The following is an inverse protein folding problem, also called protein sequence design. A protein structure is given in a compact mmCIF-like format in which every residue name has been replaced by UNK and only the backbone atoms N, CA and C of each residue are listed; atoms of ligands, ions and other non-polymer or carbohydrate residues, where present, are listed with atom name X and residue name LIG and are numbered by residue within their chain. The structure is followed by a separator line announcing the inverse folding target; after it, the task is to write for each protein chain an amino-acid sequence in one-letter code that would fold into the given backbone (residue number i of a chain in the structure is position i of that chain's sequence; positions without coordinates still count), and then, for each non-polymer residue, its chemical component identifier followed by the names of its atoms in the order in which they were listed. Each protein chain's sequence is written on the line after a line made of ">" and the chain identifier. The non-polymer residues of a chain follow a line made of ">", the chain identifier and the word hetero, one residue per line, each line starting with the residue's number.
data_IF_066811546044
#
_entry.id   IF_066811546044
#
_cell.length_a   1.000
_cell.length_b   1.000
_cell.length_c   1.000
_cell.angle_alpha   90.00
_cell.angle_beta   90.00
_cell.angle_gamma   90.00
#
_symmetry.space_group_name_H-M   'P 1'
#
loop_
_entity.id
_entity.type
_entity.pdbx_description
1 polymer ?
#
# COMPACT_ATOMS: atom_id res chain seq x y z
N UNK A 1 22.84 16.56 9.18
CA UNK A 1 22.02 15.83 9.45
C UNK A 1 20.92 15.78 8.95
N UNK A 2 20.55 15.97 7.87
CA UNK A 2 19.13 15.63 7.21
C UNK A 2 19.29 14.56 6.37
N UNK A 3 20.54 13.99 6.05
CA UNK A 3 20.81 13.60 4.73
C UNK A 3 20.85 11.84 5.33
N UNK A 4 20.96 11.65 6.82
CA UNK A 4 21.39 10.00 7.10
C UNK A 4 20.11 9.83 7.28
N UNK A 5 19.23 10.54 7.84
CA UNK A 5 17.83 9.71 8.47
C UNK A 5 17.13 9.43 7.05
N UNK A 6 17.02 9.78 5.94
CA UNK A 6 16.15 9.78 4.35
C UNK A 6 17.38 8.39 3.89
N UNK A 7 18.33 8.13 4.59
CA UNK A 7 18.87 6.69 3.63
C UNK A 7 18.69 5.93 4.47
N UNK A 8 18.25 5.83 5.88
CA UNK A 8 17.60 5.02 6.87
C UNK A 8 16.35 4.05 6.48
N UNK A 9 16.01 5.05 5.37
CA UNK A 9 13.99 5.00 5.53
C UNK A 9 13.77 4.15 3.91
N UNK A 10 14.70 4.49 3.25
CA UNK A 10 15.00 3.98 1.99
C UNK A 10 15.23 2.75 2.11
N UNK A 11 16.38 2.40 2.66
CA UNK A 11 16.79 1.17 3.39
C UNK A 11 15.95 0.18 4.07
N UNK A 12 14.79 0.71 4.70
CA UNK A 12 13.45 0.05 5.96
C UNK A 12 12.76 -0.43 4.71
N UNK A 13 12.24 0.17 3.02
CA UNK A 13 11.26 -0.56 2.47
C UNK A 13 12.48 -0.93 1.46
N UNK A 14 13.16 -0.96 1.45
CA UNK A 14 13.82 -2.01 0.28
C UNK A 14 14.18 -3.39 1.14
N UNK A 15 14.14 -3.73 2.50
CA UNK A 15 14.13 -4.62 3.53
C UNK A 15 12.80 -5.29 3.34
N UNK A 16 11.84 -4.46 3.72
CA UNK A 16 10.43 -4.90 4.03
C UNK A 16 10.13 -5.53 2.23
N UNK A 17 10.37 -4.93 1.14
CA UNK A 17 9.96 -5.89 -0.10
C UNK A 17 10.91 -6.89 -0.08
N UNK A 18 12.19 -6.57 -0.01
CA UNK A 18 13.00 -8.50 -0.13
C UNK A 18 12.19 -9.17 0.84
N UNK A 19 12.08 -8.93 2.52
CA UNK A 19 11.37 -9.32 3.35
C UNK A 19 10.35 -10.49 2.42
N UNK A 20 9.35 -9.64 2.00
CA UNK A 20 7.84 -9.88 1.28
C UNK A 20 7.96 -10.76 0.46
N UNK A 21 9.36 -10.73 -0.70
CA UNK A 21 9.44 -11.68 -1.78
C UNK A 21 9.86 -12.88 -1.38
N UNK A 22 10.67 -12.64 -1.03
CA UNK A 22 11.36 -14.03 0.21
C UNK A 22 10.04 -14.67 0.61
N UNK A 23 9.76 -14.52 1.39
CA UNK A 23 8.35 -15.74 2.02
C UNK A 23 7.48 -15.95 1.27
N UNK A 24 7.14 -14.77 0.40
CA UNK A 24 5.95 -15.18 -0.84
C UNK A 24 6.22 -16.41 -1.31
N UNK A 25 7.67 -16.26 -2.08
CA UNK A 25 8.11 -17.24 -2.62
C UNK A 25 8.36 -18.99 -2.23
N UNK A 26 8.66 -18.73 -0.65
CA UNK A 26 8.71 -19.93 0.35
C UNK A 26 7.00 -20.41 0.44
N UNK A 27 5.66 -19.87 0.20
CA UNK A 27 4.47 -19.66 0.60
C UNK A 27 4.42 -19.89 1.67
N UNK A 28 5.40 -18.82 2.46
CA UNK A 28 5.05 -18.91 4.21
C UNK A 28 4.02 -17.33 4.36
N UNK A 29 2.96 -17.99 3.74
CA UNK A 29 2.06 -16.68 3.96
C UNK A 29 1.39 -15.99 5.31
N UNK A 30 1.81 -17.12 6.08
CA UNK A 30 1.26 -16.84 7.75
C UNK A 30 2.58 -16.34 8.21
N UNK A 31 3.99 -16.42 8.45
CA UNK A 31 4.74 -15.16 8.74
C UNK A 31 4.71 -14.43 7.86
N UNK A 32 4.42 -14.19 6.58
CA UNK A 32 3.97 -12.86 6.07
C UNK A 32 3.46 -12.38 6.44
N UNK A 33 1.76 -12.45 6.65
CA UNK A 33 1.06 -11.65 7.85
C UNK A 33 1.63 -10.92 9.09
N UNK A 34 2.39 -11.88 9.62
CA UNK A 34 2.93 -10.81 10.69
C UNK A 34 3.71 -10.27 10.67
N UNK A 35 4.56 -10.26 9.85
CA UNK A 35 5.81 -9.26 9.31
C UNK A 35 4.57 -8.45 8.61
N UNK A 36 4.25 -8.18 7.95
CA UNK A 36 2.93 -7.03 7.06
C UNK A 36 1.81 -5.95 8.41
N UNK A 37 1.86 -7.18 9.14
CA UNK A 37 1.58 -6.35 10.66
C UNK A 37 2.26 -5.22 11.36
N UNK A 38 3.62 -6.19 11.60
CA UNK A 38 4.69 -5.33 12.39
C UNK A 38 4.83 -4.50 11.13
N UNK A 39 4.57 -4.12 9.90
CA UNK A 39 5.68 -3.45 9.04
C UNK A 39 4.75 -2.23 8.88
N UNK A 40 3.33 -1.88 9.67
CA UNK A 40 2.31 -1.30 9.12
C UNK A 40 2.26 0.59 9.83
N UNK A 41 3.19 0.43 11.23
CA UNK A 41 3.79 1.85 11.29
C UNK A 41 5.05 1.68 10.01
N UNK A 42 5.57 1.36 9.32
CA UNK A 42 6.69 1.81 9.09
C UNK A 42 6.52 2.17 7.44
N UNK A 43 5.58 1.45 6.88
CA UNK A 43 4.76 1.78 5.64
C UNK A 43 3.85 2.81 5.98
N UNK A 44 3.16 3.46 7.17
CA UNK A 44 2.48 4.89 7.19
C UNK A 44 3.36 5.83 7.30
N UNK A 45 4.77 5.96 7.87
CA UNK A 45 5.57 6.87 7.84
C UNK A 45 6.62 7.15 6.50
N UNK A 46 5.77 6.21 5.12
CA UNK A 46 6.29 6.08 4.47
C UNK A 46 5.87 6.46 3.15
N UNK A 47 4.30 7.02 3.60
CA UNK A 47 3.11 7.01 2.39
C UNK A 47 3.65 7.51 1.46
N UNK A 48 4.10 8.49 1.33
CA UNK A 48 4.79 8.98 -0.19
C UNK A 48 5.78 8.18 -0.94
N UNK A 49 6.15 6.93 -0.70
CA UNK A 49 7.23 5.93 -1.27
C UNK A 49 6.23 5.05 -1.75
N UNK A 50 4.51 4.59 -1.11
CA UNK A 50 4.50 3.33 -1.21
C UNK A 50 3.95 3.18 -2.87
N UNK A 51 4.05 4.06 -3.63
CA UNK A 51 3.87 3.68 -5.17
C UNK A 51 4.97 3.41 -5.82
N UNK A 52 6.20 3.43 -5.15
CA UNK A 52 7.41 2.11 -5.60
C UNK A 52 7.10 1.47 -5.12
N UNK A 53 6.77 1.20 -3.87
CA UNK A 53 6.54 -0.01 -2.84
C UNK A 53 5.80 -1.29 -3.85
N UNK A 54 4.80 -0.68 -4.17
CA UNK A 54 3.48 -1.65 -5.77
C UNK A 54 4.62 -1.38 -6.88
N UNK A 55 4.74 -0.65 -7.74
CA UNK A 55 5.74 -1.15 -8.75
C UNK A 55 6.69 -2.16 -8.04
N UNK A 56 7.32 -2.25 -7.09
CA UNK A 56 8.25 -3.49 -6.69
C UNK A 56 7.56 -4.55 -6.57
N UNK A 57 5.90 -4.89 -6.71
CA UNK A 57 5.20 -6.16 -6.52
C UNK A 57 4.88 -6.50 -7.76
N UNK A 58 4.80 -7.79 -7.88
CA UNK A 58 3.33 -8.70 -8.74
C UNK A 58 2.69 -9.20 -7.80
N UNK A 59 1.39 -8.49 -8.56
CA UNK A 59 0.19 -9.04 -8.09
C UNK A 59 -0.15 -10.61 -7.80
N UNK A 60 0.69 -11.36 -8.77
CA UNK A 60 -0.01 -12.82 -8.76
C UNK A 60 1.38 -13.32 -7.57
N UNK A 61 2.31 -12.70 -7.11
CA UNK A 61 2.85 -13.24 -5.96
C UNK A 61 2.61 -12.73 -4.99
N UNK A 62 2.53 -11.62 -5.02
CA UNK A 62 2.69 -10.30 -3.44
C UNK A 62 0.93 -9.92 -2.98
N UNK A 63 0.16 -10.29 -3.10
CA UNK A 63 -1.27 -10.08 -3.43
C UNK A 63 -1.18 -9.59 -1.93
N UNK A 64 -1.26 -10.08 -0.84
CA UNK A 64 -0.83 -10.31 1.25
C UNK A 64 -0.15 -8.59 1.26
N UNK A 65 0.50 -8.28 0.34
CA UNK A 65 1.51 -7.11 0.67
C UNK A 65 0.71 -6.19 0.40
N UNK A 66 1.17 -6.31 -1.23
CA UNK A 66 -0.43 -5.01 -2.26
C UNK A 66 -1.98 -4.68 -1.37
N UNK A 67 -2.20 -5.70 -0.52
CA UNK A 67 -3.45 -5.48 0.10
C UNK A 67 -3.10 -4.67 1.32
N UNK A 68 -2.27 -4.83 2.12
CA UNK A 68 -1.83 -3.86 3.67
C UNK A 68 -1.19 -2.46 2.61
N UNK A 69 -0.74 -2.32 1.91
CA UNK A 69 -0.11 -1.46 1.15
C UNK A 69 -1.26 -0.35 0.45
N UNK A 70 -2.15 -1.21 -0.21
CA UNK A 70 -3.27 -0.16 -0.58
C UNK A 70 -3.73 0.02 0.86
N UNK A 71 -4.60 -0.99 1.39
CA UNK A 71 -5.38 -0.24 2.66
C UNK A 71 -4.69 0.77 3.68
N UNK A 72 -3.25 0.74 3.56
CA UNK A 72 -2.30 1.94 4.37
C UNK A 72 -3.31 3.05 2.85
N UNK A 73 -2.57 3.14 2.00
CA UNK A 73 -2.74 4.61 1.05
C UNK A 73 -4.26 5.11 1.31
N UNK A 74 -5.18 4.15 1.24
CA UNK A 74 -6.67 4.61 1.59
C UNK A 74 -6.20 5.28 2.51
N UNK A 75 -5.67 5.02 3.83
CA UNK A 75 -6.48 5.71 5.08
C UNK A 75 -5.14 6.81 5.30
N UNK A 76 -4.33 7.25 4.42
CA UNK A 76 -3.88 8.46 4.30
C UNK A 76 -4.40 9.47 3.62
N UNK A 77 -4.07 10.77 4.00
CA UNK A 77 -4.73 11.69 3.68
C UNK A 77 -3.88 12.06 2.52
N UNK A 78 -4.40 12.49 0.78
CA UNK A 78 -3.96 13.28 -0.16
C UNK A 78 -2.72 13.68 -0.07
N UNK A 79 -1.89 13.37 -1.04
CA UNK A 79 -0.40 14.11 -1.14
C UNK A 79 -0.42 15.82 -1.05
N UNK A 80 -0.07 16.64 0.24
CA UNK A 80 -0.45 17.93 0.22
C UNK A 80 0.83 18.42 -0.48
N UNK A 81 -0.06 19.57 -1.61
CA UNK A 81 0.50 19.69 -2.84
C UNK A 81 1.55 21.16 -2.55
N UNK A 82 2.80 20.93 -2.50
CA UNK A 82 3.27 22.46 -2.89
C UNK A 82 2.80 23.52 -2.55
N UNK A 83 2.69 24.84 -1.47
CA UNK A 83 1.77 25.67 -1.33
C UNK A 83 1.98 27.32 -3.10
N UNK A 84 2.64 27.08 -3.37
CA UNK A 84 2.98 27.39 -5.14
C UNK A 84 1.75 26.66 -6.59
N UNK A 85 1.38 25.43 -5.59
CA UNK A 85 0.07 25.09 -6.57
C UNK A 85 -1.07 25.64 -6.81
N UNK A 86 -1.37 26.37 -7.97
CA UNK A 86 -2.53 26.91 -7.80
C UNK A 86 -3.82 26.15 -8.23
N UNK A 87 -3.74 24.47 -8.20
CA UNK A 87 -4.74 23.85 -8.20
C UNK A 87 -4.55 22.61 -7.20
N UNK A 88 -4.73 22.96 -6.18
CA UNK A 88 -4.58 21.62 -4.93
C UNK A 88 -5.68 20.80 -5.21
N UNK A 89 -6.83 21.32 -5.62
CA UNK A 89 -7.83 20.35 -5.56
C UNK A 89 -8.15 19.66 -7.06
N UNK A 90 -7.66 19.90 -7.88
CA UNK A 90 -7.08 19.19 -9.07
C UNK A 90 -6.81 17.84 -8.64
N UNK A 91 -5.12 18.25 -8.25
CA UNK A 91 -4.14 17.18 -8.01
C UNK A 91 -4.75 16.64 -6.87
N UNK A 92 -5.45 16.52 -6.02
CA UNK A 92 -6.37 15.41 -5.09
C UNK A 92 -7.43 14.38 -5.67
N UNK A 93 -8.04 14.91 -7.19
CA UNK A 93 -9.07 14.20 -7.96
C UNK A 93 -7.96 13.68 -8.45
N UNK A 94 -7.13 13.82 -9.09
CA UNK A 94 -6.55 13.05 -10.18
C UNK A 94 -5.42 11.98 -9.12
N UNK A 95 -5.38 12.37 -7.74
CA UNK A 95 -4.74 11.46 -6.85
C UNK A 95 -5.48 9.70 -6.81
N UNK A 96 -7.00 10.93 -6.33
CA UNK A 96 -7.95 9.90 -5.69
C UNK A 96 -8.34 8.59 -6.81
N UNK A 97 -8.19 9.22 -8.28
CA UNK A 97 -9.29 8.36 -9.23
C UNK A 97 -7.67 7.06 -9.74
N UNK A 98 -6.55 7.88 -9.50
CA UNK A 98 -5.23 6.70 -9.57
C UNK A 98 -5.52 5.79 -8.28
N UNK A 99 -5.29 6.09 -7.36
CA UNK A 99 -5.94 5.06 -6.22
C UNK A 99 -6.30 4.05 -6.51
N UNK A 100 -7.93 4.31 -6.91
CA UNK A 100 -8.99 4.10 -6.80
C UNK A 100 -9.27 3.15 -8.00
N UNK A 101 -8.13 3.09 -9.29
CA UNK A 101 -7.99 2.62 -10.46
C UNK A 101 -6.68 1.18 -9.96
N UNK A 102 -5.66 1.65 -9.29
CA UNK A 102 -5.00 0.58 -8.29
C UNK A 102 -5.69 -0.51 -7.66
N UNK A 103 -6.78 0.34 -6.71
CA UNK A 103 -7.62 -0.42 -5.64
C UNK A 103 -8.80 -1.55 -6.49
N UNK A 104 -9.44 -1.32 -7.92
CA UNK A 104 -9.60 -1.94 -8.90
C UNK A 104 -9.06 -3.11 -8.98
N UNK A 105 -7.75 -2.81 -10.17
CA UNK A 105 -7.13 -3.36 -10.25
C UNK A 105 -6.55 -4.55 -9.20
N UNK A 106 -6.56 -4.44 -7.95
CA UNK A 106 -5.90 -5.47 -7.13
C UNK A 106 -7.50 -6.20 -6.98
N UNK A 107 -8.55 -5.81 -6.43
CA UNK A 107 -9.82 -6.58 -6.57
C UNK A 107 -10.08 -7.29 -7.39
N UNK A 108 -10.07 -7.04 -8.95
CA UNK A 108 -10.20 -8.01 -10.13
C UNK A 108 -8.98 -8.85 -10.32
N UNK A 109 -7.69 -8.57 -9.82
CA UNK A 109 -6.62 -9.71 -9.94
C UNK A 109 -6.14 -10.29 -8.84
N UNK A 110 -6.31 -9.84 -7.93
CA UNK A 110 -5.49 -10.83 -6.69
C UNK A 110 -5.32 -12.22 -6.69
N UNK A 111 -4.76 -12.98 -5.41
CA UNK A 111 -5.05 -14.09 -5.61
C UNK A 111 -5.64 -14.75 -3.97
N UNK A 112 -6.76 -15.09 -4.70
CA UNK A 112 -7.51 -15.41 -3.74
C UNK A 112 -7.25 -16.56 -2.79
N UNK A 113 -6.45 -17.46 -3.40
CA UNK A 113 -5.33 -18.22 -1.98
C UNK A 113 -4.51 -17.49 -1.41
N UNK A 114 -3.86 -16.07 -1.18
CA UNK A 114 -2.97 -15.57 -0.43
C UNK A 114 -4.24 -14.73 0.63
N UNK A 115 -5.08 -14.43 -0.07
CA UNK A 115 -6.05 -13.13 0.87
C UNK A 115 -6.95 -13.96 1.72
N UNK A 116 -6.96 -15.32 1.79
CA UNK A 116 -7.60 -16.33 2.92
C UNK A 116 -6.79 -15.89 3.97
N UNK A 117 -5.64 -15.75 3.97
CA UNK A 117 -4.76 -15.16 5.62
C UNK A 117 -5.33 -13.63 6.07
N UNK A 118 -5.52 -13.27 5.24
CA UNK A 118 -5.87 -11.73 5.47
C UNK A 118 -7.32 -11.59 4.82
N UNK A 119 -8.38 -12.03 5.81
CA UNK A 119 -9.70 -11.73 4.52
C UNK A 119 -10.83 -10.80 5.48
N UNK A 120 -10.05 -10.20 6.81
CA UNK A 120 -10.43 -9.61 7.14
C UNK A 120 -10.26 -8.42 6.82
N UNK A 121 -8.92 -7.60 6.70
CA UNK A 121 -8.32 -6.64 5.86
C UNK A 121 -8.53 -6.66 4.40
N UNK A 122 -8.89 -8.05 3.52
CA UNK A 122 -9.37 -7.56 2.31
C UNK A 122 -11.19 -7.05 2.63
N UNK A 123 -11.24 -7.21 3.38
CA UNK A 123 -13.15 -7.15 3.84
C UNK A 123 -13.30 -5.54 4.03
N UNK A 124 -12.28 -5.27 5.37
CA UNK A 124 -12.02 -3.83 5.27
C UNK A 124 -11.58 -3.28 4.44
N UNK A 125 -10.45 -3.15 3.27
CA UNK A 125 -10.05 -2.69 2.57
C UNK A 125 -11.48 -2.14 1.00
N UNK A 126 -12.56 -3.37 1.24
CA UNK A 126 -13.62 -2.96 0.52
C UNK A 126 -14.75 -2.25 1.16
N UNK A 127 -14.56 -2.47 2.19
CA UNK A 127 -15.88 -1.55 3.30
C UNK A 127 -15.74 0.05 3.19
N UNK A 128 -14.05 0.06 3.18
CA UNK A 128 -13.30 1.46 3.10
C UNK A 128 -13.37 2.16 1.60
N UNK A 129 -13.09 1.34 0.57
CA UNK A 129 -13.16 1.76 -0.56
C UNK A 129 -14.38 2.32 -0.74
N UNK A 130 -15.57 1.62 -0.91
CA UNK A 130 -17.03 1.69 -0.64
C UNK A 130 -17.80 3.02 -0.12
N UNK A 131 -17.26 3.24 1.18
CA UNK A 131 -17.10 4.37 2.32
C UNK A 131 -17.12 5.56 0.75
N UNK A 132 -15.83 5.31 0.98
CA UNK A 132 -15.20 6.71 -0.05
C UNK A 132 -15.55 6.92 -1.21
N UNK A 133 -16.44 6.08 -2.09
CA UNK A 133 -17.47 6.35 -3.39
C UNK A 133 -18.60 7.01 -2.86
N UNK A 134 -19.07 6.82 -1.51
CA UNK A 134 -20.29 7.21 -0.96
C UNK A 134 -20.08 8.92 -0.52
N UNK A 135 -19.21 9.28 0.09
CA UNK A 135 -18.82 10.15 0.60
C UNK A 135 -18.15 11.35 -0.41
N UNK A 136 -17.72 10.67 -1.58
CA UNK A 136 -17.09 11.55 -2.74
C UNK A 136 -18.04 12.06 -3.54
#
# INVERSE_FOLDING_TARGET
>A
MHSEKTENMASLLEQFVHNVRNLSSQGNFRDLCDVLHKSQELLVKNGQHLDTVLEMLDLQQHSLAMLEVLSVKLSLPPPSAPPTSSNQQAQNIDYQEILFTQVQEFITGCVGEQIRYASDTYAELCHNVTKQLIEA
#
